data_IF_056553851063
#
_entry.id   IF_056553851063
#
_cell.length_a   1.000
_cell.length_b   1.000
_cell.length_c   1.000
_cell.angle_alpha   90.00
_cell.angle_beta   90.00
_cell.angle_gamma   90.00
#
_symmetry.space_group_name_H-M   'P 1'
#
loop_
_entity.id
_entity.type
_entity.pdbx_description
1 polymer ?
#
# COMPACT_ATOMS: atom_id res chain seq x y z
N UNK A 1 72.56 3.61 6.84
CA UNK A 1 71.82 2.45 6.13
C UNK A 1 70.82 3.36 5.07
N UNK A 2 71.11 3.49 3.93
CA UNK A 2 70.50 3.80 2.72
C UNK A 2 69.34 3.18 2.59
N UNK A 3 68.03 3.20 2.13
CA UNK A 3 67.13 2.91 1.34
C UNK A 3 66.70 3.73 0.39
N UNK A 4 66.87 3.83 -0.89
CA UNK A 4 66.16 4.35 -2.26
C UNK A 4 65.75 3.09 -3.12
N UNK A 5 64.79 3.31 -3.51
CA UNK A 5 63.72 2.47 -4.37
C UNK A 5 61.74 2.20 -4.04
N UNK A 6 61.09 2.62 -5.13
CA UNK A 6 61.21 2.96 -6.38
C UNK A 6 59.60 3.35 -6.60
N UNK A 7 59.12 4.40 -7.88
CA UNK A 7 58.17 4.42 -8.08
C UNK A 7 57.65 3.45 -8.85
N UNK A 8 56.52 2.88 -8.82
CA UNK A 8 56.08 2.38 -10.41
C UNK A 8 54.95 3.12 -10.85
N UNK A 9 54.96 3.36 -11.50
CA UNK A 9 53.94 4.39 -12.50
C UNK A 9 53.45 3.43 -13.57
N UNK A 10 51.90 2.94 -13.00
CA UNK A 10 51.22 2.04 -14.33
C UNK A 10 50.41 2.80 -15.56
N UNK A 11 51.03 2.88 -16.49
CA UNK A 11 50.09 3.37 -17.61
C UNK A 11 48.78 2.30 -17.91
N UNK A 12 47.75 2.47 -17.59
CA UNK A 12 46.71 1.95 -18.92
C UNK A 12 46.26 2.80 -19.92
N UNK A 13 46.39 2.61 -20.93
CA UNK A 13 46.40 3.57 -22.32
C UNK A 13 44.59 3.14 -22.17
N UNK A 14 44.08 4.29 -22.90
CA UNK A 14 42.61 4.25 -22.92
C UNK A 14 42.33 3.72 -24.51
N UNK A 15 40.86 3.55 -24.55
CA UNK A 15 39.86 2.94 -25.92
C UNK A 15 39.03 3.90 -25.57
N UNK A 16 38.96 4.87 -26.67
CA UNK A 16 37.78 6.43 -26.64
C UNK A 16 36.66 5.27 -27.31
N UNK A 17 35.40 5.85 -27.31
CA UNK A 17 34.32 5.23 -27.71
C UNK A 17 33.11 5.99 -27.30
N UNK A 18 33.45 7.66 -28.04
CA UNK A 18 31.67 8.33 -28.39
C UNK A 18 30.58 8.29 -27.12
N UNK A 19 30.25 9.02 -27.10
CA UNK A 19 28.76 9.41 -26.65
C UNK A 19 28.13 10.01 -28.01
N UNK A 20 26.83 9.43 -28.07
CA UNK A 20 25.70 9.88 -28.41
C UNK A 20 24.70 10.12 -27.79
N UNK A 21 23.80 11.17 -26.95
CA UNK A 21 22.58 11.42 -26.94
C UNK A 21 22.43 12.43 -28.56
N UNK A 22 20.82 12.06 -29.21
CA UNK A 22 19.73 11.75 -28.34
C UNK A 22 19.33 10.62 -29.62
N UNK A 23 18.20 9.82 -29.08
CA UNK A 23 17.27 8.98 -29.67
C UNK A 23 15.83 9.02 -29.34
N UNK A 24 15.28 9.79 -29.27
CA UNK A 24 13.87 9.77 -29.09
C UNK A 24 13.14 8.25 -29.45
N UNK A 25 12.90 7.56 -29.07
CA UNK A 25 12.41 6.35 -29.16
C UNK A 25 10.82 6.35 -28.74
N UNK A 26 10.14 6.66 -29.81
CA UNK A 26 8.43 6.68 -29.79
C UNK A 26 8.30 5.62 -29.85
N UNK A 27 8.14 4.35 -28.90
CA UNK A 27 7.64 3.40 -28.26
C UNK A 27 5.79 3.67 -28.29
N UNK A 28 4.91 3.78 -29.25
CA UNK A 28 3.80 3.48 -29.29
C UNK A 28 3.30 2.98 -27.93
N UNK A 29 2.17 3.75 -27.77
CA UNK A 29 0.54 3.23 -26.92
C UNK A 29 0.25 1.99 -28.01
N UNK A 30 0.23 0.92 -27.67
CA UNK A 30 -1.00 -0.27 -27.61
C UNK A 30 -0.87 -1.17 -26.75
N UNK A 31 -2.30 -0.64 -26.28
CA UNK A 31 -2.88 -1.48 -25.01
C UNK A 31 -3.22 -3.13 -25.62
N UNK A 32 -2.86 -3.96 -24.22
CA UNK A 32 -3.82 -5.15 -24.56
C UNK A 32 -3.16 -6.72 -25.17
N UNK A 33 -2.00 -7.08 -24.88
CA UNK A 33 -1.79 -8.26 -25.14
C UNK A 33 -1.55 -9.18 -23.71
N UNK A 34 -3.12 -9.68 -23.71
CA UNK A 34 -3.29 -10.75 -22.87
C UNK A 34 -2.85 -11.91 -23.65
N UNK A 35 -1.59 -12.63 -23.22
CA UNK A 35 -1.40 -14.34 -23.77
C UNK A 35 -2.62 -15.23 -23.04
N UNK A 36 -2.50 -16.19 -23.74
CA UNK A 36 -3.32 -17.15 -23.28
C UNK A 36 -2.86 -18.09 -21.84
N UNK A 37 -2.13 -17.76 -21.21
CA UNK A 37 -1.41 -18.74 -20.01
C UNK A 37 -0.77 -18.09 -18.95
N UNK A 38 -1.19 -16.80 -18.76
CA UNK A 38 -0.79 -15.47 -17.81
C UNK A 38 -1.64 -15.65 -16.62
N UNK A 39 -2.40 -15.83 -15.94
CA UNK A 39 -3.13 -15.23 -14.93
C UNK A 39 -3.17 -13.82 -14.46
N UNK A 40 -3.89 -13.26 -14.26
CA UNK A 40 -4.21 -11.82 -14.66
C UNK A 40 -3.29 -10.88 -13.39
N UNK A 41 -1.87 -11.00 -14.06
CA UNK A 41 -1.00 -9.70 -13.00
C UNK A 41 -1.91 -9.11 -12.83
N UNK A 42 -1.78 -8.55 -11.48
CA UNK A 42 -2.30 -7.60 -10.81
C UNK A 42 -2.39 -5.93 -11.59
N UNK A 43 -2.99 -5.44 -11.61
CA UNK A 43 -3.07 -4.23 -12.60
C UNK A 43 -2.22 -3.03 -11.80
N UNK A 44 -1.60 -2.46 -12.02
CA UNK A 44 -0.87 -1.36 -11.20
C UNK A 44 -1.93 0.22 -11.38
N UNK A 45 -2.58 0.10 -10.07
CA UNK A 45 -2.68 1.78 -9.68
C UNK A 45 -1.98 2.57 -9.26
N UNK A 46 -2.50 3.69 -9.43
CA UNK A 46 -1.93 5.44 -8.70
C UNK A 46 -0.68 5.44 -9.13
N UNK A 47 0.05 5.31 -10.75
CA UNK A 47 1.21 5.21 -11.09
C UNK A 47 2.02 6.43 -11.16
N UNK A 48 3.17 6.78 -10.70
CA UNK A 48 4.18 7.82 -9.74
C UNK A 48 4.19 7.94 -8.70
N UNK A 49 3.51 6.95 -7.89
CA UNK A 49 3.74 6.70 -6.45
C UNK A 49 5.13 6.67 -5.96
N UNK A 50 5.49 6.61 -4.04
CA UNK A 50 6.91 6.75 -4.25
C UNK A 50 7.16 4.85 -3.22
N UNK A 51 6.84 4.00 -4.10
CA UNK A 51 6.47 2.84 -4.05
C UNK A 51 7.55 1.89 -4.65
N UNK A 52 7.74 0.58 -3.69
CA UNK A 52 8.67 -0.40 -4.91
C UNK A 52 8.31 -0.48 -6.41
N UNK A 53 6.96 -0.59 -6.44
CA UNK A 53 6.64 -0.98 -7.67
C UNK A 53 5.82 0.40 -8.78
N UNK A 54 6.21 1.69 -8.02
CA UNK A 54 6.43 2.70 -8.51
C UNK A 54 4.55 3.12 -8.74
N UNK A 55 3.99 2.92 -7.86
CA UNK A 55 2.42 2.75 -8.16
C UNK A 55 2.27 1.40 -6.71
N UNK A 56 0.63 0.85 -6.37
CA UNK A 56 0.29 -0.68 -5.77
C UNK A 56 -0.28 -1.37 -6.76
N UNK A 57 0.00 -2.38 -6.56
CA UNK A 57 -0.43 -3.91 -7.10
C UNK A 57 -1.25 -4.62 -6.05
N UNK A 58 -0.79 -4.40 -4.59
CA UNK A 58 -1.91 -5.14 -3.88
C UNK A 58 -2.51 -4.22 -3.26
N UNK A 59 -3.79 -5.04 -3.80
CA UNK A 59 -5.25 -3.68 -3.15
C UNK A 59 -6.45 -5.06 -3.81
N UNK A 60 -7.64 -4.46 -3.26
CA UNK A 60 -8.65 -5.39 -3.69
C UNK A 60 -9.66 -4.37 -4.41
N UNK A 61 -10.48 -4.58 -5.05
CA UNK A 61 -11.85 -4.21 -5.60
C UNK A 61 -12.98 -4.25 -5.07
N UNK A 62 -13.82 -3.59 -4.74
CA UNK A 62 -15.27 -3.50 -4.19
C UNK A 62 -15.74 -4.40 -2.56
N UNK A 63 -14.30 -4.00 -1.82
CA UNK A 63 -14.63 -4.95 -0.75
C UNK A 63 -14.14 -3.68 0.51
N UNK A 64 -14.43 -3.55 1.52
CA UNK A 64 -14.28 -2.83 2.80
C UNK A 64 -12.81 -3.60 3.51
N UNK A 65 -11.75 -3.72 3.60
CA UNK A 65 -10.50 -4.36 4.17
C UNK A 65 -10.51 -3.97 5.21
N UNK A 66 -11.06 -3.89 6.64
CA UNK A 66 -11.36 -2.80 8.16
C UNK A 66 -9.84 -3.43 8.12
N UNK A 67 -9.34 -2.48 8.92
CA UNK A 67 -8.18 -2.85 10.14
C UNK A 67 -8.31 -2.70 11.43
N UNK A 68 -7.73 -3.64 12.42
CA UNK A 68 -7.42 -3.61 13.66
C UNK A 68 -7.65 -3.17 14.97
N UNK A 69 -7.13 -1.51 15.14
CA UNK A 69 -7.28 -1.03 16.04
C UNK A 69 -7.94 0.63 16.17
N UNK A 70 -7.15 1.48 15.18
CA UNK A 70 -7.90 3.02 15.14
C UNK A 70 -7.42 3.44 13.80
N UNK A 71 -8.98 4.26 13.31
CA UNK A 71 -8.85 4.47 12.19
C UNK A 71 -9.11 6.23 11.91
N UNK A 72 -8.83 6.96 10.96
CA UNK A 72 -8.73 8.29 10.40
C UNK A 72 -9.26 8.46 8.79
N UNK A 73 -10.89 9.15 9.27
CA UNK A 73 -11.18 9.63 8.03
C UNK A 73 -11.16 10.58 7.34
N UNK A 74 -10.82 10.61 6.31
CA UNK A 74 -10.60 11.79 5.62
C UNK A 74 -11.36 12.22 4.19
N UNK A 75 -11.94 12.70 3.84
CA UNK A 75 -12.95 13.42 3.10
C UNK A 75 -12.54 14.34 2.18
N UNK A 76 -12.99 14.62 1.25
CA UNK A 76 -13.45 15.37 -0.12
C UNK A 76 -13.53 17.01 0.44
N UNK A 77 -13.12 17.71 0.40
CA UNK A 77 -12.29 17.88 -0.69
C UNK A 77 -10.61 17.55 -0.94
N UNK A 78 -10.36 17.05 0.64
CA UNK A 78 -8.59 16.64 0.71
C UNK A 78 -8.51 15.56 0.23
N UNK A 79 -9.13 14.09 -0.31
CA UNK A 79 -9.72 13.26 -0.79
C UNK A 79 -10.24 13.50 -2.71
N UNK A 80 -9.85 13.11 -3.43
CA UNK A 80 -10.32 13.07 -4.20
C UNK A 80 -10.78 11.76 -5.45
N UNK A 81 -9.95 10.87 -5.19
CA UNK A 81 -9.79 9.69 -5.77
C UNK A 81 -9.12 8.79 -4.63
N UNK A 82 -8.93 7.31 -4.84
CA UNK A 82 -8.24 6.07 -4.31
C UNK A 82 -6.95 6.74 -4.52
N UNK A 83 -5.78 7.89 -5.38
CA UNK A 83 -4.76 7.53 -5.06
C UNK A 83 -4.04 8.55 -4.26
N UNK A 84 -5.22 9.85 -3.95
CA UNK A 84 -5.22 10.74 -2.83
C UNK A 84 -4.56 9.73 -1.35
N UNK A 85 -5.90 8.92 -1.33
CA UNK A 85 -6.38 7.87 0.17
C UNK A 85 -5.04 7.39 0.10
N UNK A 86 -3.86 6.37 -1.01
CA UNK A 86 -3.37 5.74 -0.43
C UNK A 86 -1.99 7.11 -0.22
N UNK A 87 -1.82 7.86 -1.24
CA UNK A 87 -0.71 9.06 -1.06
C UNK A 87 -0.71 9.34 0.42
N UNK A 88 -2.18 9.53 0.67
CA UNK A 88 -2.60 10.06 2.50
C UNK A 88 -1.83 8.81 3.14
N UNK A 89 -1.90 7.41 3.41
CA UNK A 89 -1.17 6.44 3.41
C UNK A 89 -0.09 6.50 3.84
N UNK A 90 0.21 6.71 2.75
CA UNK A 90 2.05 6.80 2.54
C UNK A 90 2.95 7.79 2.94
N UNK A 91 1.89 8.97 3.44
CA UNK A 91 2.78 10.37 4.56
C UNK A 91 2.67 9.78 5.60
N UNK A 92 2.41 9.11 6.54
CA UNK A 92 1.95 8.30 7.16
C UNK A 92 2.38 7.07 8.00
N UNK A 93 3.31 6.70 7.71
CA UNK A 93 3.71 4.96 7.62
C UNK A 93 4.07 4.83 8.84
N UNK A 94 4.33 5.60 9.84
CA UNK A 94 4.49 5.77 11.23
C UNK A 94 3.14 5.12 12.22
N UNK A 95 1.76 4.88 11.77
CA UNK A 95 0.74 5.30 11.74
C UNK A 95 -0.35 4.47 10.86
N UNK A 96 -0.15 4.55 9.92
CA UNK A 96 -0.87 3.57 8.60
C UNK A 96 -0.48 2.64 8.26
N UNK A 97 -1.43 1.58 8.04
CA UNK A 97 -0.69 0.15 6.76
C UNK A 97 -1.77 -0.83 6.29
N UNK A 98 -2.95 0.22 6.18
CA UNK A 98 -4.21 0.01 5.53
C UNK A 98 -4.58 1.02 5.22
N UNK A 99 -5.78 1.03 3.85
CA UNK A 99 -6.73 2.57 3.39
C UNK A 99 -7.64 1.75 2.70
N UNK A 100 -8.70 2.25 3.11
CA UNK A 100 -10.02 2.34 2.53
C UNK A 100 -10.72 3.37 1.47
N UNK A 101 -11.03 3.37 0.67
CA UNK A 101 -11.83 4.34 -0.30
C UNK A 101 -12.98 3.69 -0.56
N UNK A 102 -13.49 4.27 -0.08
CA UNK A 102 -15.39 3.75 -0.53
C UNK A 102 -16.28 4.63 0.18
N UNK A 103 -17.39 4.36 -0.27
CA UNK A 103 -19.36 5.50 0.31
C UNK A 103 -19.03 4.76 1.96
N UNK A 104 -18.45 5.56 2.97
CA UNK A 104 -18.75 5.02 4.15
C UNK A 104 -20.18 5.76 5.00
N UNK A 105 -20.91 6.51 4.58
CA UNK A 105 -21.94 7.17 5.11
C UNK A 105 -22.97 7.72 3.53
N UNK A 106 -24.08 7.30 4.05
CA UNK A 106 -25.21 8.43 3.33
C UNK A 106 -25.03 9.55 2.69
N UNK A 107 -24.39 10.93 3.53
CA UNK A 107 -23.89 11.84 3.28
C UNK A 107 -23.07 11.71 1.78
N UNK A 108 -22.18 10.82 1.80
CA UNK A 108 -20.87 10.43 0.72
C UNK A 108 -21.48 9.93 -0.45
N UNK A 109 -22.17 9.47 0.05
CA UNK A 109 -23.15 8.69 -1.40
C UNK A 109 -24.45 9.67 -2.05
N UNK A 110 -24.55 10.21 -1.14
CA UNK A 110 -25.29 11.81 -1.63
C UNK A 110 -24.74 12.78 -2.46
N UNK A 111 -23.35 12.95 -2.21
CA UNK A 111 -22.20 14.00 -2.16
C UNK A 111 -21.48 13.32 -3.79
N UNK A 112 -21.95 12.55 -4.00
CA UNK A 112 -20.67 11.29 -5.04
C UNK A 112 -19.37 11.18 -4.64
N UNK A 113 -19.16 11.93 -3.62
CA UNK A 113 -17.55 12.05 -2.71
C UNK A 113 -16.97 10.50 -1.75
N UNK A 114 -16.46 9.76 -1.95
CA UNK A 114 -15.89 8.48 -1.47
C UNK A 114 -15.30 8.97 -0.04
N UNK A 115 -15.23 8.47 1.43
CA UNK A 115 -14.25 8.98 2.31
C UNK A 115 -13.09 7.75 2.17
N UNK A 116 -11.95 8.13 2.41
CA UNK A 116 -10.65 7.34 2.70
C UNK A 116 -10.44 7.12 4.11
N UNK A 117 -10.68 5.79 4.40
CA UNK A 117 -10.26 5.43 5.99
C UNK A 117 -9.04 4.98 5.95
N UNK A 118 -8.30 6.03 7.01
CA UNK A 118 -6.61 4.74 6.95
C UNK A 118 -6.59 4.21 8.70
N UNK A 119 -6.37 3.17 8.26
CA UNK A 119 -6.11 2.21 9.54
C UNK A 119 -4.49 2.44 10.12
N UNK A 120 -4.54 1.98 11.16
CA UNK A 120 -3.78 1.68 12.13
C UNK A 120 -2.44 1.22 11.46
N UNK A 121 -1.44 1.15 11.67
CA UNK A 121 -0.08 0.53 11.55
C UNK A 121 -0.27 -0.80 12.53
N UNK A 122 -0.41 -1.65 12.39
CA UNK A 122 -0.03 -3.14 13.12
C UNK A 122 0.82 -3.95 13.35
N UNK A 123 1.84 -3.33 13.04
CA UNK A 123 3.31 -3.79 13.26
C UNK A 123 3.91 -2.53 14.64
N UNK A 124 3.87 -3.46 15.96
CA UNK A 124 3.75 -2.42 17.01
C UNK A 124 5.34 -2.18 17.04
N UNK A 125 5.49 -1.41 17.28
CA UNK A 125 7.21 -0.95 17.46
C UNK A 125 7.83 -1.85 18.29
N UNK A 126 9.26 -2.36 18.57
CA UNK A 126 9.91 -3.28 19.14
C UNK A 126 9.33 -2.93 21.21
N UNK A 127 9.44 -2.05 21.49
CA UNK A 127 9.26 -1.40 22.87
C UNK A 127 8.04 -1.70 23.44
N UNK A 128 7.39 -1.93 22.76
CA UNK A 128 5.08 -1.61 22.90
C UNK A 128 4.92 -2.94 23.10
N UNK A 129 4.52 -3.22 24.75
CA UNK A 129 4.12 -4.09 25.30
C UNK A 129 2.46 -4.01 25.12
N UNK A 130 1.60 -4.88 24.44
CA UNK A 130 0.34 -5.03 24.68
C UNK A 130 -0.07 -5.48 26.08
N UNK A 131 -0.70 -5.12 26.31
CA UNK A 131 -1.28 -5.31 28.25
C UNK A 131 -3.32 -5.50 27.99
N UNK A 132 -3.62 -6.41 28.22
CA UNK A 132 -5.02 -6.57 28.11
C UNK A 132 -5.53 -7.01 29.84
N UNK A 133 -6.62 -6.22 29.93
CA UNK A 133 -7.59 -5.86 31.10
C UNK A 133 -8.37 -7.39 31.14
N UNK A 134 -8.00 -8.51 31.44
CA UNK A 134 -8.48 -9.64 31.21
C UNK A 134 -9.96 -9.77 32.45
N UNK A 135 -9.49 -9.21 33.21
CA UNK A 135 -10.22 -9.24 34.66
C UNK A 135 -12.01 -7.92 33.53
N UNK A 136 -11.51 -7.02 33.44
CA UNK A 136 -12.47 -5.94 33.41
C UNK A 136 -12.89 -6.11 31.62
N UNK A 137 -12.70 -7.09 30.77
CA UNK A 137 -13.03 -6.66 29.19
C UNK A 137 -14.11 -7.68 28.99
N UNK A 138 -14.73 -7.76 28.43
CA UNK A 138 -16.10 -8.25 27.62
C UNK A 138 -15.28 -9.23 26.17
N UNK A 139 -15.06 -10.55 26.86
CA UNK A 139 -14.69 -11.37 25.67
C UNK A 139 -13.59 -11.70 25.42
N UNK A 140 -12.51 -10.62 26.36
CA UNK A 140 -11.23 -11.17 25.88
C UNK A 140 -10.84 -12.37 27.27
N UNK A 141 -10.38 -13.67 26.71
CA UNK A 141 -10.06 -14.30 27.79
C UNK A 141 -8.74 -15.10 26.98
N UNK A 142 -7.68 -15.17 28.62
CA UNK A 142 -6.47 -16.10 27.83
C UNK A 142 -6.64 -17.40 27.23
N UNK A 143 -6.18 -17.61 26.25
CA UNK A 143 -6.59 -19.18 25.14
C UNK A 143 -5.86 -19.67 25.94
N UNK A 144 -6.23 -21.16 26.00
CA UNK A 144 -5.75 -22.43 25.73
C UNK A 144 -5.07 -22.97 24.49
N UNK A 145 -3.84 -23.29 24.62
CA UNK A 145 -3.32 -23.83 23.32
C UNK A 145 -3.94 -24.55 22.37
N UNK A 146 -5.10 -25.45 23.24
CA UNK A 146 -5.32 -26.15 22.00
C UNK A 146 -6.69 -25.33 21.16
N UNK A 147 -6.98 -24.14 21.54
CA UNK A 147 -8.42 -23.27 21.15
C UNK A 147 -7.77 -22.27 20.09
N UNK A 148 -7.49 -22.25 19.36
CA UNK A 148 -6.93 -21.34 18.29
C UNK A 148 -7.88 -20.44 17.83
N UNK A 149 -8.10 -19.02 18.24
CA UNK A 149 -8.94 -18.23 17.50
C UNK A 149 -8.91 -17.28 16.87
N UNK A 150 -7.78 -17.86 15.53
CA UNK A 150 -7.72 -16.83 14.28
C UNK A 150 -8.53 -17.44 13.35
N UNK A 151 -10.28 -17.62 13.80
CA UNK A 151 -10.90 -18.06 12.28
C UNK A 151 -11.72 -16.82 12.41
N UNK A 152 -10.68 -15.93 10.82
CA UNK A 152 -11.29 -14.89 10.54
C UNK A 152 -13.03 -14.84 9.70
N UNK A 153 -13.25 -13.81 9.29
CA UNK A 153 -14.47 -13.68 8.54
C UNK A 153 -14.20 -13.65 6.85
N UNK A 154 -15.15 -13.43 6.38
CA UNK A 154 -15.21 -13.40 4.31
C UNK A 154 -14.87 -11.39 4.81
N UNK A 155 -13.82 -10.84 4.06
CA UNK A 155 -13.60 -9.33 3.98
C UNK A 155 -15.03 -8.75 3.49
N UNK A 156 -15.38 -8.00 4.47
CA UNK A 156 -17.21 -6.70 3.79
C UNK A 156 -17.34 -6.77 2.41
N UNK A 157 -18.48 -6.78 2.10
CA UNK A 157 -18.55 -6.00 0.84
C UNK A 157 -19.32 -4.33 0.94
N UNK A 158 -18.23 -3.87 -0.10
CA UNK A 158 -18.34 -2.38 0.18
C UNK A 158 -19.67 -2.23 -0.48
N UNK A 159 -20.17 -1.03 -0.87
CA UNK A 159 -21.88 -0.47 -1.06
C UNK A 159 -21.93 0.83 -1.35
N UNK A 160 -22.40 0.88 -2.52
CA UNK A 160 -22.83 2.76 -2.88
C UNK A 160 -24.31 2.87 -2.77
N UNK A 161 -25.34 2.42 -2.19
CA UNK A 161 -26.65 2.90 -2.08
C UNK A 161 -26.53 3.53 -0.85
N UNK A 162 -27.35 4.25 -0.27
CA UNK A 162 -27.68 4.99 0.75
C UNK A 162 -27.83 4.23 2.04
N UNK A 163 -27.99 3.40 2.06
CA UNK A 163 -27.96 2.49 3.06
C UNK A 163 -26.84 1.54 3.61
N UNK A 164 -25.71 1.71 2.62
CA UNK A 164 -24.89 0.93 2.45
C UNK A 164 -24.88 -0.53 2.45
N UNK A 165 -25.71 -1.03 1.88
CA UNK A 165 -26.11 -2.54 2.29
C UNK A 165 -26.35 -3.50 0.98
N UNK A 166 -26.61 -2.83 -0.11
CA UNK A 166 -27.36 -3.41 -1.22
C UNK A 166 -27.02 -3.39 -2.50
N UNK A 167 -26.44 -2.72 -2.93
CA UNK A 167 -25.62 -1.68 -4.22
C UNK A 167 -24.08 -2.07 -3.86
N UNK A 168 -23.63 -3.11 -4.69
CA UNK A 168 -22.66 -3.01 -4.39
C UNK A 168 -21.88 -2.10 -5.33
N UNK A 169 -20.41 -1.59 -4.24
CA UNK A 169 -19.59 -0.42 -5.35
C UNK A 169 -18.27 -1.46 -5.48
N UNK A 170 -18.40 -1.91 -7.12
CA UNK A 170 -16.94 -2.28 -7.50
C UNK A 170 -16.01 -1.36 -7.56
N UNK A 171 -15.70 -0.19 -7.28
CA UNK A 171 -14.93 0.77 -7.73
C UNK A 171 -14.37 1.43 -6.37
N UNK A 172 -15.25 0.57 -5.19
CA UNK A 172 -14.18 1.17 -3.56
C UNK A 172 -12.82 0.52 -4.28
N UNK A 173 -11.81 0.53 -3.38
CA UNK A 173 -10.51 0.10 -3.18
C UNK A 173 -10.17 0.12 -1.67
N UNK A 174 -9.47 -0.55 -1.44
CA UNK A 174 -8.95 -0.80 0.08
C UNK A 174 -7.70 -1.63 -0.27
N UNK A 175 -6.78 -1.64 0.00
CA UNK A 175 -5.32 -2.25 0.54
C UNK A 175 -4.24 -2.26 1.32
N UNK A 176 -3.52 -3.06 1.57
CA UNK A 176 -2.06 -2.77 2.54
C UNK A 176 -0.67 -1.65 1.99
N UNK A 177 -0.79 -0.71 3.53
CA UNK A 177 0.11 -0.10 2.94
C UNK A 177 1.86 -0.98 3.92
N UNK A 178 3.24 -1.21 3.27
CA UNK A 178 3.91 -1.35 4.30
C UNK A 178 5.04 -1.07 3.96
N UNK A 179 5.50 -0.10 4.98
CA UNK A 179 6.72 0.28 5.20
C UNK A 179 7.92 -1.00 6.10
N UNK A 180 9.00 -1.46 4.90
CA UNK A 180 9.56 -2.46 5.29
C UNK A 180 10.96 -1.87 5.61
N UNK A 181 11.65 -2.84 6.40
CA UNK A 181 12.39 -2.57 7.18
C UNK A 181 13.78 -2.14 6.47
N UNK A 182 14.42 -1.73 5.45
CA UNK A 182 15.24 -1.40 4.52
C UNK A 182 14.53 0.15 3.96
N UNK A 183 13.87 0.60 4.93
CA UNK A 183 12.72 1.77 4.25
C UNK A 183 12.06 1.79 2.91
N UNK A 184 12.38 0.86 2.23
CA UNK A 184 10.96 0.70 0.83
C UNK A 184 9.88 0.55 1.79
N UNK A 185 8.78 1.14 0.56
CA UNK A 185 7.48 0.87 0.84
C UNK A 185 6.92 0.25 -0.21
N UNK A 186 5.71 -0.67 0.05
CA UNK A 186 4.71 -1.66 -0.67
C UNK A 186 3.94 -1.50 -0.56
N UNK A 187 2.72 -0.89 -1.85
CA UNK A 187 1.49 -1.86 -1.74
C UNK A 187 1.16 -2.63 -3.45
#
# INVERSE_FOLDING_TARGET
>A
MRYITSFLVSLLVGVASANPHPACDQDDDHGNQKGPNQGPGQTLICPGLKTVDHGCIRYTRGFDVTGVTTEVDLTFPQIKDECDCIQECLKRLDSCANYVWKFSTSESVRSGHRTCTLYSNFNLPPTVNLSFNVDNSTNIQMLSPDNNPQKGGLVPQAFKDTNLNTTTDPDAVSGPVWALADGSVQC
#
